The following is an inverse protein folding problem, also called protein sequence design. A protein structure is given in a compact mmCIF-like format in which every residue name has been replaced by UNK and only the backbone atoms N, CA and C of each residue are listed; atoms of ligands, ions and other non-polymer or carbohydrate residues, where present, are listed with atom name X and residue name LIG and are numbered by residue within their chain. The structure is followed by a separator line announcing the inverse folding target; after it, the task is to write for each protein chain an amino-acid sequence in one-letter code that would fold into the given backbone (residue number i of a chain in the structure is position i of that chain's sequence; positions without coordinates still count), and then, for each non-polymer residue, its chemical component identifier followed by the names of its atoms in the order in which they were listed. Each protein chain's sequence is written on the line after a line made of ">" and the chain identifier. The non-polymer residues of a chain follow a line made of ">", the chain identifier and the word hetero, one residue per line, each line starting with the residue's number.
data_IF_473065522332
#
_entry.id   IF_473065522332
#
_cell.length_a   1.000
_cell.length_b   1.000
_cell.length_c   1.000
_cell.angle_alpha   90.00
_cell.angle_beta   90.00
_cell.angle_gamma   90.00
#
_symmetry.space_group_name_H-M   'P 1'
#
loop_
_entity.id
_entity.type
_entity.pdbx_description
1 polymer ?
#
# COMPACT_ATOMS: atom_id res chain seq x y z
N UNK A 1 3.11 -0.12 -31.25
CA UNK A 1 2.20 0.23 -29.97
C UNK A 1 2.71 1.76 -30.57
N UNK A 2 1.64 2.65 -30.35
CA UNK A 2 1.18 4.02 -31.14
C UNK A 2 3.11 4.93 -30.45
N UNK A 3 3.38 5.50 -30.67
CA UNK A 3 4.57 6.14 -30.16
C UNK A 3 4.33 7.66 -29.30
N UNK A 4 3.26 7.63 -29.62
CA UNK A 4 2.60 8.57 -28.22
C UNK A 4 2.09 8.40 -26.90
N UNK A 5 2.81 6.82 -26.59
CA UNK A 5 1.98 6.52 -25.10
C UNK A 5 3.38 7.53 -24.09
N UNK A 6 2.81 8.12 -23.23
CA UNK A 6 3.94 9.09 -22.01
C UNK A 6 3.22 8.77 -20.35
N UNK A 7 3.58 8.50 -19.92
CA UNK A 7 3.47 7.72 -18.53
C UNK A 7 3.91 8.62 -17.48
N UNK A 8 2.85 9.24 -17.18
CA UNK A 8 3.33 9.92 -15.44
C UNK A 8 3.16 9.93 -14.25
N UNK A 9 3.75 9.05 -13.42
CA UNK A 9 4.02 8.37 -11.88
C UNK A 9 3.79 9.86 -10.68
N UNK A 10 2.83 9.86 -10.38
CA UNK A 10 2.92 10.99 -9.10
C UNK A 10 2.92 9.49 -7.77
N UNK A 11 4.09 10.41 -6.90
CA UNK A 11 4.43 9.31 -5.73
C UNK A 11 5.78 8.68 -6.63
N UNK A 12 6.80 8.96 -6.63
CA UNK A 12 8.64 8.42 -6.79
C UNK A 12 8.85 7.53 -5.51
N UNK A 13 8.41 7.12 -4.88
CA UNK A 13 9.01 6.45 -3.66
C UNK A 13 9.45 4.73 -4.33
N UNK A 14 8.99 4.02 -3.02
CA UNK A 14 8.93 2.21 -3.67
C UNK A 14 8.53 2.02 -4.87
N UNK A 15 7.38 2.48 -4.23
CA UNK A 15 6.37 2.01 -5.57
C UNK A 15 6.75 2.19 -7.25
N UNK A 16 6.49 4.01 -7.27
CA UNK A 16 6.71 4.42 -8.23
C UNK A 16 8.03 4.26 -9.27
N UNK A 17 9.49 4.13 -8.30
CA UNK A 17 10.69 3.88 -9.03
C UNK A 17 10.56 1.90 -9.61
N UNK A 18 9.84 1.15 -8.42
CA UNK A 18 9.45 -0.30 -9.40
C UNK A 18 9.49 -0.19 -10.55
N UNK A 19 7.75 0.66 -10.75
CA UNK A 19 6.86 1.02 -12.11
C UNK A 19 8.51 1.89 -13.13
N UNK A 20 8.58 2.90 -12.65
CA UNK A 20 9.75 3.61 -13.55
C UNK A 20 10.61 2.61 -13.97
N UNK A 21 10.91 1.97 -13.55
CA UNK A 21 12.10 0.85 -13.90
C UNK A 21 12.14 -0.28 -14.92
N UNK A 22 9.99 -0.47 -14.60
CA UNK A 22 10.10 -2.09 -15.36
C UNK A 22 9.24 -1.19 -16.81
N UNK A 23 8.73 0.41 -16.88
CA UNK A 23 8.24 0.81 -17.83
C UNK A 23 9.42 1.42 -19.12
N UNK A 24 10.18 1.83 -18.04
CA UNK A 24 11.43 2.26 -19.53
C UNK A 24 12.22 1.06 -19.79
N UNK A 25 12.23 -0.01 -18.87
CA UNK A 25 12.58 -0.95 -19.84
C UNK A 25 11.96 -1.67 -20.89
N UNK A 26 11.04 -1.53 -20.80
CA UNK A 26 10.18 -1.67 -22.21
C UNK A 26 10.18 -0.13 -23.15
N UNK A 27 11.30 0.85 -23.17
CA UNK A 27 11.08 1.95 -24.04
C UNK A 27 10.25 2.79 -23.77
N UNK A 28 9.47 2.77 -22.78
CA UNK A 28 8.00 4.02 -22.15
C UNK A 28 8.55 5.01 -22.34
N UNK A 29 8.08 6.34 -22.39
CA UNK A 29 8.11 7.55 -21.67
C UNK A 29 7.68 7.54 -20.51
N UNK A 30 8.59 7.70 -19.11
CA UNK A 30 7.33 8.10 -18.38
C UNK A 30 8.70 9.20 -17.40
N UNK A 31 7.81 9.67 -17.37
CA UNK A 31 7.56 11.62 -16.22
C UNK A 31 7.35 10.90 -14.99
N UNK A 32 8.22 11.59 -13.45
CA UNK A 32 7.91 11.56 -12.87
C UNK A 32 7.68 12.68 -11.42
N UNK A 33 7.03 12.73 -10.31
CA UNK A 33 6.82 13.62 -9.56
C UNK A 33 6.27 13.09 -8.29
N UNK A 34 7.26 14.24 -7.73
CA UNK A 34 7.30 13.14 -5.86
C UNK A 34 7.66 14.90 -5.31
N UNK A 35 6.48 15.27 -4.26
CA UNK A 35 6.69 16.42 -3.10
C UNK A 35 8.25 16.46 -2.67
N UNK A 36 8.89 14.95 -2.37
CA UNK A 36 10.01 14.58 -1.90
C UNK A 36 11.27 15.16 -2.45
N UNK A 37 11.16 15.66 -3.52
CA UNK A 37 12.24 16.34 -4.92
C UNK A 37 12.71 17.38 -4.27
N UNK A 38 12.26 18.22 -4.04
CA UNK A 38 12.68 19.45 -3.00
C UNK A 38 12.67 19.27 -1.13
N UNK A 39 13.25 17.88 -0.71
CA UNK A 39 13.68 17.85 0.18
C UNK A 39 14.55 16.55 0.70
N UNK A 40 15.05 16.59 2.00
CA UNK A 40 16.68 16.06 2.15
C UNK A 40 16.72 14.51 1.50
N UNK A 41 15.23 14.03 0.96
CA UNK A 41 15.20 12.64 0.21
C UNK A 41 15.31 12.84 -1.50
N UNK A 42 15.31 14.03 -2.03
CA UNK A 42 15.37 14.54 -3.18
C UNK A 42 16.49 14.28 -4.20
N UNK A 43 17.86 14.07 -3.72
CA UNK A 43 18.96 13.74 -4.00
C UNK A 43 19.06 12.33 -4.56
N UNK A 44 18.71 11.57 -3.53
CA UNK A 44 18.36 10.09 -4.18
C UNK A 44 17.49 9.63 -5.15
N UNK A 45 16.64 10.43 -5.45
CA UNK A 45 15.02 10.53 -6.42
C UNK A 45 15.36 10.50 -7.56
N UNK A 46 16.35 12.07 -7.41
CA UNK A 46 17.15 12.48 -8.61
C UNK A 46 18.08 11.93 -9.70
N UNK A 47 18.95 11.01 -8.61
CA UNK A 47 20.00 10.16 -8.87
C UNK A 47 19.14 9.03 -9.88
N UNK A 48 18.29 8.12 -9.24
CA UNK A 48 17.22 7.09 -9.48
C UNK A 48 16.96 7.62 -10.98
N UNK A 49 16.26 8.96 -11.20
CA UNK A 49 15.66 9.25 -12.18
C UNK A 49 16.87 9.30 -13.59
N UNK A 50 17.65 9.85 -12.97
CA UNK A 50 18.80 10.20 -14.27
C UNK A 50 19.35 8.65 -14.61
N UNK A 51 19.31 7.53 -13.62
CA UNK A 51 19.92 6.21 -14.27
C UNK A 51 18.99 5.95 -14.81
N UNK A 52 18.06 6.09 -14.59
CA UNK A 52 16.33 4.93 -15.45
C UNK A 52 16.43 5.90 -16.73
N UNK A 53 16.12 7.07 -17.12
CA UNK A 53 16.18 7.85 -18.17
C UNK A 53 14.73 8.33 -17.60
N UNK A 54 14.22 9.09 -16.46
CA UNK A 54 12.96 9.30 -16.24
C UNK A 54 12.62 10.53 -16.07
N UNK A 55 11.88 11.19 -16.70
CA UNK A 55 11.93 13.12 -16.75
C UNK A 55 10.84 13.22 -15.46
N UNK A 56 11.68 14.15 -14.48
CA UNK A 56 11.07 14.88 -13.54
C UNK A 56 10.60 15.96 -13.95
N UNK A 57 9.45 16.17 -13.43
CA UNK A 57 8.60 17.79 -13.45
C UNK A 57 8.36 18.31 -12.02
N UNK A 58 7.99 19.67 -12.56
CA UNK A 58 7.66 20.39 -11.20
C UNK A 58 6.51 20.70 -10.27
N UNK A 59 5.28 19.66 -10.68
CA UNK A 59 4.49 19.69 -9.68
C UNK A 59 3.82 18.59 -10.74
N UNK A 60 2.05 18.13 -10.27
CA UNK A 60 1.00 17.28 -10.09
C UNK A 60 0.59 17.66 -12.06
N UNK A 61 0.27 19.13 -11.93
CA UNK A 61 -0.40 19.90 -13.05
C UNK A 61 0.15 19.51 -14.31
N UNK A 62 1.42 20.11 -14.20
CA UNK A 62 2.88 19.44 -15.26
C UNK A 62 2.57 18.52 -15.94
N UNK A 63 3.19 16.91 -14.62
CA UNK A 63 2.96 16.27 -15.00
C UNK A 63 1.80 15.37 -15.96
N UNK A 64 0.20 15.46 -15.30
CA UNK A 64 -1.02 15.58 -15.65
C UNK A 64 -0.57 16.01 -17.39
N UNK A 65 -0.35 17.43 -17.58
CA UNK A 65 -0.38 17.59 -18.65
C UNK A 65 0.30 17.01 -19.56
N UNK A 66 1.56 16.62 -19.56
CA UNK A 66 2.71 15.85 -20.29
C UNK A 66 2.27 14.44 -20.81
N UNK A 67 1.66 13.70 -19.74
CA UNK A 67 1.08 12.40 -19.70
C UNK A 67 -0.30 11.94 -20.38
N UNK A 68 -0.22 10.95 -21.38
CA UNK A 68 -1.61 10.32 -21.52
C UNK A 68 -2.45 9.15 -20.11
N UNK A 69 -1.55 8.41 -19.27
CA UNK A 69 -1.58 7.95 -18.73
C UNK A 69 -1.24 8.55 -17.23
N UNK A 70 -1.61 8.87 -16.49
CA UNK A 70 -1.44 9.28 -15.17
C UNK A 70 -1.65 8.29 -14.23
N UNK A 71 -0.39 7.41 -13.18
CA UNK A 71 -0.70 6.81 -12.07
C UNK A 71 0.04 7.38 -10.48
N UNK A 72 -1.12 7.67 -9.99
CA UNK A 72 -0.92 7.80 -9.11
C UNK A 72 -0.52 6.83 -7.69
N UNK A 73 0.24 7.08 -7.08
CA UNK A 73 1.21 5.82 -6.07
C UNK A 73 1.32 6.28 -5.01
N UNK A 74 0.99 7.26 -4.65
CA UNK A 74 1.19 8.07 -2.99
C UNK A 74 0.50 7.37 -1.77
N UNK A 75 0.60 7.84 -0.50
CA UNK A 75 -0.47 7.73 0.47
C UNK A 75 -1.35 7.54 0.55
N UNK A 76 -2.41 6.94 1.82
CA UNK A 76 -3.59 6.40 1.08
C UNK A 76 -4.51 8.10 1.43
N UNK A 77 -3.80 8.84 2.89
CA UNK A 77 -4.57 10.21 2.75
C UNK A 77 -4.39 11.49 1.71
N UNK A 78 -3.27 10.99 0.62
CA UNK A 78 -2.84 11.80 -0.53
C UNK A 78 -3.61 11.52 -1.84
N UNK A 79 -4.63 10.78 -1.28
CA UNK A 79 -5.55 10.27 -2.86
C UNK A 79 -6.05 11.56 -4.13
N UNK A 80 -6.96 11.92 -2.53
CA UNK A 80 -7.87 13.29 -3.12
C UNK A 80 -7.38 14.34 -3.39
N UNK A 81 -6.39 14.52 -2.50
CA UNK A 81 -5.47 15.80 -2.80
C UNK A 81 -4.46 15.95 -4.06
N UNK A 82 -4.01 14.82 -4.41
CA UNK A 82 -3.32 14.67 -5.51
C UNK A 82 -4.16 14.94 -6.73
N UNK A 83 -5.26 13.98 -6.89
CA UNK A 83 -6.36 13.89 -8.09
C UNK A 83 -6.48 15.46 -8.51
N UNK A 84 -7.00 16.09 -7.04
CA UNK A 84 -7.39 17.81 -7.32
C UNK A 84 -6.17 18.63 -7.43
N UNK A 85 -4.91 18.20 -7.27
CA UNK A 85 -3.50 19.15 -7.73
C UNK A 85 -3.52 18.33 -9.34
N UNK A 86 -3.82 17.46 -9.85
CA UNK A 86 -3.58 17.29 -11.27
C UNK A 86 -4.40 17.80 -12.01
N UNK A 87 -5.70 18.37 -11.51
CA UNK A 87 -6.79 18.19 -12.69
C UNK A 87 -6.68 19.77 -13.30
N UNK A 88 -5.80 20.88 -13.23
CA UNK A 88 -5.78 21.62 -13.46
C UNK A 88 -4.66 21.00 -14.91
N UNK A 89 -3.85 20.36 -14.77
CA UNK A 89 -3.30 19.45 -16.28
C UNK A 89 -3.89 18.66 -16.96
N UNK A 90 -5.23 17.91 -16.62
CA UNK A 90 -5.84 16.93 -17.07
C UNK A 90 -6.33 17.89 -18.29
N UNK A 91 -5.92 17.09 -20.13
CA UNK A 91 -6.44 17.10 -20.91
C UNK A 91 -7.52 15.85 -21.07
N UNK A 92 -8.54 16.18 -22.16
CA UNK A 92 -9.40 15.59 -22.76
C UNK A 92 -8.94 13.80 -22.81
N UNK A 93 -9.43 12.95 -22.29
CA UNK A 93 -9.36 11.94 -22.56
C UNK A 93 -7.74 11.26 -21.25
N UNK A 94 -6.86 11.79 -21.00
CA UNK A 94 -6.33 11.50 -20.34
C UNK A 94 -6.35 9.97 -18.95
N UNK A 95 -5.88 9.34 -18.91
CA UNK A 95 -6.32 8.14 -18.18
C UNK A 95 -5.65 8.59 -16.94
N UNK A 96 -5.92 8.24 -15.52
CA UNK A 96 -6.13 8.31 -14.59
C UNK A 96 -6.13 7.33 -13.45
N UNK A 97 -5.04 6.11 -13.36
CA UNK A 97 -5.23 5.17 -12.41
C UNK A 97 -4.74 5.82 -11.06
N UNK A 98 -5.88 5.48 -9.97
CA UNK A 98 -5.55 6.03 -8.64
C UNK A 98 -4.88 4.43 -8.10
N UNK A 99 -3.79 4.47 -8.00
CA UNK A 99 -3.16 2.76 -7.70
C UNK A 99 -3.12 2.73 -5.99
N UNK A 100 -3.78 4.10 -5.22
CA UNK A 100 -3.55 4.18 -3.74
C UNK A 100 -4.57 3.09 -3.06
N UNK A 101 -4.30 2.93 -1.43
CA UNK A 101 -4.95 2.39 -0.55
C UNK A 101 -5.92 3.19 0.02
N UNK A 102 -6.82 3.64 -0.78
CA UNK A 102 -7.74 5.17 -0.05
C UNK A 102 -9.38 4.06 0.13
N UNK A 103 -10.09 4.52 0.83
CA UNK A 103 -11.55 4.39 0.87
C UNK A 103 -11.81 4.44 -0.07
N UNK A 104 -13.51 3.31 -0.57
CA UNK A 104 -14.18 3.55 -1.54
C UNK A 104 -14.70 5.28 -1.97
N UNK A 105 -14.83 6.03 -0.77
CA UNK A 105 -15.66 7.39 -0.65
C UNK A 105 -14.67 8.28 -1.44
N UNK A 106 -13.25 8.04 -1.06
CA UNK A 106 -12.59 8.94 -0.94
C UNK A 106 -11.75 8.54 -2.81
N UNK A 107 -11.78 7.47 -3.51
CA UNK A 107 -12.33 6.85 -4.53
C UNK A 107 -12.91 7.57 -5.69
N UNK A 108 -14.30 7.68 -5.01
CA UNK A 108 -15.32 8.49 -6.05
C UNK A 108 -15.27 9.78 -5.77
N UNK A 109 -14.35 10.47 -5.08
CA UNK A 109 -14.17 11.86 -4.82
C UNK A 109 -13.14 12.09 -5.70
N UNK A 110 -12.45 11.51 -5.71
CA UNK A 110 -10.70 11.19 -6.38
C UNK A 110 -11.34 11.60 -8.00
N UNK A 111 -12.21 10.51 -8.19
CA UNK A 111 -13.16 10.04 -9.75
C UNK A 111 -13.40 11.60 -10.23
N UNK A 112 -14.37 12.05 -9.39
CA UNK A 112 -15.29 13.12 -9.52
C UNK A 112 -14.02 14.33 -10.38
N UNK A 113 -13.31 14.55 -9.47
CA UNK A 113 -12.54 15.99 -10.00
C UNK A 113 -11.94 15.49 -11.30
N UNK A 114 -11.11 14.42 -11.46
CA UNK A 114 -10.46 13.65 -12.72
C UNK A 114 -11.52 14.10 -14.03
N UNK A 115 -12.59 13.69 -13.30
CA UNK A 115 -13.46 13.51 -14.41
C UNK A 115 -14.77 15.07 -15.03
N UNK A 116 -14.36 15.68 -14.04
CA UNK A 116 -14.96 16.95 -14.40
C UNK A 116 -13.54 17.52 -15.06
N UNK A 117 -12.43 17.62 -14.90
CA UNK A 117 -11.43 17.87 -15.80
C UNK A 117 -11.14 17.68 -17.15
N UNK A 118 -12.52 16.36 -17.45
CA UNK A 118 -12.01 15.59 -18.69
C UNK A 118 -11.25 14.33 -19.07
N UNK A 119 -10.69 14.30 -17.77
CA UNK A 119 -10.04 12.87 -17.51
C UNK A 119 -10.59 11.64 -17.22
N UNK A 120 -10.32 10.81 -17.40
CA UNK A 120 -10.79 9.14 -17.33
C UNK A 120 -10.15 8.46 -16.75
N UNK A 121 -11.21 7.95 -15.15
CA UNK A 121 -10.54 7.99 -14.00
C UNK A 121 -11.19 6.27 -13.65
N UNK A 122 -9.60 5.45 -13.48
CA UNK A 122 -10.21 4.08 -12.58
C UNK A 122 -9.37 3.74 -11.56
N UNK A 123 -9.75 3.49 -10.63
CA UNK A 123 -9.76 2.93 -9.22
C UNK A 123 -8.47 2.34 -9.31
N UNK A 124 -7.81 1.87 -9.30
CA UNK A 124 -7.02 0.11 -9.03
C UNK A 124 -6.73 0.00 -7.47
N UNK A 125 -6.50 -1.10 -7.33
CA UNK A 125 -6.33 -1.87 -5.75
C UNK A 125 -5.32 -3.02 -5.77
N UNK A 126 -4.24 -3.11 -5.37
CA UNK A 126 -3.23 -3.36 -5.64
C UNK A 126 -3.42 -4.56 -4.51
N UNK A 127 -3.41 -5.73 -4.62
CA UNK A 127 -3.71 -7.13 -3.61
C UNK A 127 -2.66 -7.49 -3.14
N UNK A 128 -1.67 -7.23 -3.40
CA UNK A 128 -0.30 -7.77 -2.81
C UNK A 128 0.93 -6.56 -2.24
N UNK A 129 2.03 -6.82 -2.06
CA UNK A 129 2.73 -6.30 -1.84
C UNK A 129 3.48 -6.12 -3.29
N UNK A 130 4.14 -4.82 -3.59
CA UNK A 130 4.42 -4.75 -5.29
C UNK A 130 6.12 -5.09 -5.55
N UNK A 131 6.84 -4.87 -4.50
CA UNK A 131 8.43 -5.87 -4.80
C UNK A 131 7.85 -6.68 -5.48
N UNK A 132 8.10 -8.07 -4.74
CA UNK A 132 8.35 -9.13 -5.47
C UNK A 132 7.63 -9.49 -6.89
N UNK A 133 6.16 -8.96 -7.39
CA UNK A 133 5.85 -8.90 -8.36
C UNK A 133 6.15 -8.04 -9.19
N UNK A 134 6.71 -6.88 -8.67
CA UNK A 134 7.15 -5.60 -9.77
C UNK A 134 6.06 -5.12 -10.46
N UNK A 135 5.99 -4.83 -11.98
CA UNK A 135 4.52 -3.97 -12.69
C UNK A 135 3.54 -5.48 -12.92
N UNK A 136 3.81 -6.81 -12.11
CA UNK A 136 3.07 -7.76 -12.47
C UNK A 136 2.19 -7.95 -11.15
N UNK A 137 2.26 -6.76 -10.15
CA UNK A 137 1.36 -7.16 -9.24
C UNK A 137 0.23 -7.04 -9.46
N UNK A 138 -0.61 -8.50 -8.37
CA UNK A 138 -2.52 -8.23 -8.87
C UNK A 138 -2.82 -7.42 -8.63
N UNK A 139 -3.78 -6.51 -9.42
CA UNK A 139 -4.20 -5.32 -9.36
C UNK A 139 -5.77 -5.72 -10.07
N UNK A 140 -6.38 -5.21 -8.70
CA UNK A 140 -8.34 -5.04 -9.28
C UNK A 140 -8.63 -3.57 -9.32
N UNK A 141 -9.17 -3.14 -10.93
CA UNK A 141 -9.61 -2.19 -11.49
C UNK A 141 -11.12 -1.83 -11.18
N UNK A 142 -11.67 -0.47 -11.03
CA UNK A 142 -13.19 -0.71 -10.87
C UNK A 142 -13.25 1.08 -11.41
N UNK A 143 -14.57 1.02 -11.88
CA UNK A 143 -14.83 1.82 -12.73
C UNK A 143 -15.83 1.96 -13.99
N UNK A 144 -16.00 2.78 -14.41
CA UNK A 144 -16.88 2.38 -16.24
C UNK A 144 -15.93 2.55 -16.87
N UNK A 145 -14.74 3.03 -16.40
CA UNK A 145 -13.20 3.45 -17.81
C UNK A 145 -12.50 1.88 -17.59
N UNK A 146 -13.07 0.92 -16.48
CA UNK A 146 -11.80 0.29 -16.13
C UNK A 146 -11.91 -1.35 -17.49
N UNK A 147 -12.18 -1.56 -18.19
CA UNK A 147 -12.60 -2.50 -19.20
C UNK A 147 -11.45 -1.58 -19.77
N UNK A 148 -11.54 -0.28 -20.70
CA UNK A 148 -10.72 0.18 -21.57
C UNK A 148 -8.77 0.25 -20.71
N UNK A 149 -9.26 0.42 -19.55
CA UNK A 149 -7.65 0.90 -19.12
C UNK A 149 -7.00 -0.31 -18.91
N UNK A 150 -8.30 -1.60 -18.39
CA UNK A 150 -6.96 -3.47 -19.04
C UNK A 150 -6.95 -3.47 -19.97
N UNK A 151 -6.86 -3.42 -20.84
CA UNK A 151 -6.44 -3.53 -22.43
C UNK A 151 -4.65 -2.75 -22.36
N UNK A 152 -4.71 -1.66 -22.15
CA UNK A 152 -3.85 -1.07 -22.20
C UNK A 152 -2.06 -1.21 -21.13
N UNK A 153 -3.12 -1.62 -20.14
CA UNK A 153 -2.34 -2.11 -18.94
C UNK A 153 -1.82 -3.52 -19.22
N UNK A 154 -2.52 -4.09 -19.62
CA UNK A 154 -2.17 -5.50 -20.33
C UNK A 154 -0.62 -5.32 -21.27
N UNK A 155 -1.39 -4.56 -22.28
CA UNK A 155 0.06 -4.21 -23.35
C UNK A 155 1.25 -3.56 -22.61
N UNK A 156 1.27 -3.22 -21.11
CA UNK A 156 2.54 -2.66 -21.03
C UNK A 156 2.81 -3.79 -19.74
N UNK A 157 2.31 -4.63 -19.85
CA UNK A 157 3.30 -5.92 -18.81
C UNK A 157 2.26 -6.02 -17.18
N UNK A 158 1.20 -5.19 -16.77
CA UNK A 158 0.87 -5.25 -15.80
C UNK A 158 -0.17 -6.40 -15.45
N UNK A 159 -0.55 -6.80 -14.58
CA UNK A 159 -1.20 -7.97 -14.34
C UNK A 159 -2.95 -7.14 -13.62
N UNK A 160 -3.50 -7.02 -14.28
CA UNK A 160 -5.04 -6.02 -14.33
C UNK A 160 -6.39 -7.40 -14.46
N UNK A 161 -7.48 -7.15 -13.55
CA UNK A 161 -8.60 -7.83 -13.31
C UNK A 161 -9.49 -6.67 -13.17
N UNK A 162 -10.72 -6.47 -14.07
CA UNK A 162 -11.73 -5.74 -13.81
C UNK A 162 -12.93 -6.33 -12.48
N UNK A 163 -12.75 -5.92 -11.38
CA UNK A 163 -13.83 -6.07 -10.46
C UNK A 163 -15.03 -5.68 -10.84
N UNK A 164 -15.11 -4.43 -11.37
CA UNK A 164 -16.61 -3.70 -11.77
C UNK A 164 -16.38 -3.00 -12.02
N UNK A 165 -17.64 -2.25 -13.52
CA UNK A 165 -17.61 -1.09 -13.80
C UNK A 165 -17.89 0.23 -13.15
N UNK A 166 -18.30 -0.15 -11.63
CA UNK A 166 -18.90 0.80 -10.53
C UNK A 166 -17.67 1.19 -9.94
N UNK A 167 -17.44 2.58 -9.68
CA UNK A 167 -16.66 3.05 -8.34
C UNK A 167 -16.24 2.46 -7.35
N UNK A 168 -15.74 2.16 -6.19
CA UNK A 168 -15.65 1.77 -4.82
C UNK A 168 -15.97 0.36 -4.47
N UNK A 169 -15.65 -0.23 -5.70
CA UNK A 169 -16.13 -1.91 -5.56
C UNK A 169 -14.72 -2.85 -5.72
N UNK A 170 -13.61 -1.99 -6.64
CA UNK A 170 -12.44 -2.66 -6.11
C UNK A 170 -11.82 -2.53 -4.98
N UNK A 171 -11.60 -1.21 -4.25
CA UNK A 171 -10.88 -0.91 -2.99
C UNK A 171 -11.93 -1.08 -2.14
N UNK A 172 -13.63 -1.66 -1.83
CA UNK A 172 -13.81 -1.96 -1.07
C UNK A 172 -13.43 -3.55 -0.96
N UNK A 173 -13.14 -4.36 -1.95
CA UNK A 173 -12.99 -5.97 -1.87
C UNK A 173 -11.56 -5.62 -1.01
N UNK A 174 -10.88 -4.77 -1.44
CA UNK A 174 -9.73 -4.51 -0.54
C UNK A 174 -9.54 -4.63 0.85
N UNK A 175 -10.70 -3.44 0.81
CA UNK A 175 -10.26 -3.10 2.44
C UNK A 175 -10.69 -3.80 3.08
N UNK A 176 -12.25 -4.67 2.77
CA UNK A 176 -13.21 -5.46 3.44
C UNK A 176 -11.95 -6.91 3.79
N UNK A 177 -11.24 -7.18 3.02
CA UNK A 177 -10.07 -8.41 3.08
C UNK A 177 -9.06 -8.18 3.61
N UNK A 178 -8.73 -6.67 3.96
CA UNK A 178 -7.76 -5.90 5.19
C UNK A 178 -8.36 -5.85 6.09
N UNK A 179 -9.35 -5.78 6.61
CA UNK A 179 -9.96 -6.33 8.03
C UNK A 179 -9.44 -7.66 8.71
N UNK A 180 -9.69 -8.58 7.88
CA UNK A 180 -9.75 -9.97 8.52
C UNK A 180 -8.12 -10.36 8.35
N UNK A 181 -6.85 -9.95 7.20
CA UNK A 181 -5.54 -10.19 6.79
C UNK A 181 -4.53 -9.58 8.20
N UNK A 182 -5.20 -8.07 8.32
CA UNK A 182 -4.56 -7.26 9.34
C UNK A 182 -5.28 -7.19 10.75
N UNK A 183 -6.16 -7.47 10.83
CA UNK A 183 -6.73 -8.11 11.78
C UNK A 183 -5.87 -9.21 13.05
N UNK A 184 -6.05 -10.79 11.39
CA UNK A 184 -5.39 -11.45 12.25
C UNK A 184 -3.75 -11.50 12.73
N UNK A 185 -3.14 -10.60 11.87
CA UNK A 185 -1.42 -9.98 12.14
C UNK A 185 -1.60 -9.74 13.71
N UNK A 186 -2.58 -8.27 13.90
CA UNK A 186 -3.01 -7.72 14.96
C UNK A 186 -3.47 -8.58 16.32
N UNK A 187 -4.06 -9.47 16.16
CA UNK A 187 -4.63 -10.75 16.96
C UNK A 187 -3.50 -11.71 17.56
N UNK A 188 -2.53 -11.79 16.18
CA UNK A 188 -1.49 -12.85 16.62
C UNK A 188 -0.49 -12.30 17.49
N UNK A 189 -0.23 -11.11 17.15
CA UNK A 189 0.88 -10.60 17.83
C UNK A 189 0.81 -10.01 19.20
N UNK A 190 -0.62 -9.74 19.85
CA UNK A 190 -1.48 -9.45 20.91
C UNK A 190 -1.65 -11.11 21.61
N UNK A 191 -2.15 -11.81 21.12
CA UNK A 191 -2.28 -13.26 21.56
C UNK A 191 -0.98 -14.34 22.14
N UNK A 192 -0.11 -13.91 21.26
CA UNK A 192 0.89 -14.08 20.99
C UNK A 192 2.04 -14.02 22.12
N UNK A 193 2.28 -12.84 22.39
CA UNK A 193 2.88 -12.07 23.05
C UNK A 193 2.22 -12.52 24.84
N UNK A 194 1.04 -12.19 24.65
CA UNK A 194 0.56 -12.55 26.03
C UNK A 194 0.76 -13.96 26.54
N UNK A 195 0.46 -14.82 25.40
CA UNK A 195 0.28 -16.24 25.73
C UNK A 195 2.09 -16.40 26.27
N UNK A 196 3.60 -16.06 25.73
CA UNK A 196 4.79 -15.64 26.51
C UNK A 196 4.41 -15.51 27.35
N UNK A 197 4.06 -14.17 27.83
CA UNK A 197 4.35 -13.48 29.37
C UNK A 197 3.97 -14.67 29.96
N UNK A 198 2.70 -15.30 29.91
CA UNK A 198 2.52 -16.12 30.86
C UNK A 198 2.75 -17.73 30.84
N UNK A 199 4.04 -18.13 29.79
CA UNK A 199 4.64 -19.23 29.72
C UNK A 199 3.59 -20.43 29.24
N UNK A 200 2.52 -20.38 28.10
CA UNK A 200 1.54 -21.22 28.10
C UNK A 200 1.25 -20.96 26.54
N UNK A 201 2.31 -20.53 25.42
CA UNK A 201 2.10 -20.15 24.34
C UNK A 201 1.84 -21.60 23.82
N UNK A 202 2.63 -23.01 24.39
CA UNK A 202 2.32 -24.34 23.57
C UNK A 202 1.72 -24.73 23.33
N UNK A 203 0.48 -24.64 24.68
CA UNK A 203 -0.66 -25.37 25.03
C UNK A 203 -1.56 -23.77 24.18
N UNK A 204 -1.59 -22.70 23.89
CA UNK A 204 -2.09 -22.19 22.95
C UNK A 204 -1.92 -22.40 21.95
N UNK A 205 -0.75 -22.33 21.31
CA UNK A 205 -0.52 -23.09 19.53
C UNK A 205 -1.06 -24.29 19.28
N UNK A 206 -1.13 -25.39 20.56
CA UNK A 206 -1.67 -26.79 20.05
C UNK A 206 -3.31 -26.54 19.69
N UNK A 207 -4.19 -25.81 20.79
CA UNK A 207 -5.23 -25.68 20.84
C UNK A 207 -5.80 -25.00 19.50
N UNK A 208 -5.31 -24.04 19.19
CA UNK A 208 -5.69 -22.92 17.42
C UNK A 208 -5.49 -24.21 16.42
N UNK A 209 -4.23 -24.85 16.37
CA UNK A 209 -3.75 -26.46 15.06
C UNK A 209 -5.26 -26.78 14.92
N UNK A 210 -5.04 -27.56 16.87
CA UNK A 210 -6.84 -28.37 16.86
C UNK A 210 -8.07 -27.77 16.01
N UNK A 211 -8.30 -25.98 16.47
CA UNK A 211 -9.21 -25.74 15.60
C UNK A 211 -9.19 -25.24 14.34
N UNK A 212 -7.99 -25.48 13.88
CA UNK A 212 -8.33 -24.74 12.51
C UNK A 212 -6.52 -25.20 11.84
N UNK A 213 -7.12 -26.76 11.87
CA UNK A 213 -5.61 -27.76 11.33
C UNK A 213 -4.85 -27.40 9.83
N UNK A 214 -5.70 -26.54 8.68
CA UNK A 214 -5.27 -25.87 7.97
C UNK A 214 -4.01 -25.03 7.94
N UNK A 215 -3.72 -24.39 9.44
CA UNK A 215 -2.81 -23.01 9.98
C UNK A 215 -1.91 -23.34 10.06
N UNK A 216 -0.36 -23.03 9.42
CA UNK A 216 0.64 -23.23 10.43
C UNK A 216 0.75 -22.56 11.32
N UNK A 217 0.27 -22.10 12.69
CA UNK A 217 0.54 -20.97 13.67
C UNK A 217 1.77 -20.60 14.07
N UNK A 218 2.76 -21.63 13.95
CA UNK A 218 4.02 -21.16 14.61
C UNK A 218 4.88 -20.18 13.44
N UNK A 219 4.45 -20.59 12.04
CA UNK A 219 5.35 -20.27 10.91
C UNK A 219 4.35 -19.12 10.19
N UNK A 220 3.12 -18.58 10.81
CA UNK A 220 2.09 -17.54 10.89
C UNK A 220 2.77 -16.82 11.77
N UNK A 221 3.21 -17.00 13.00
CA UNK A 221 3.50 -16.10 14.19
C UNK A 221 4.74 -15.13 13.74
N UNK A 222 5.85 -16.33 13.35
CA UNK A 222 6.90 -15.20 12.97
C UNK A 222 6.62 -14.63 11.51
N UNK A 223 6.04 -14.60 10.92
CA UNK A 223 5.80 -14.04 9.70
C UNK A 223 4.74 -12.84 10.13
N UNK A 224 3.88 -12.37 10.54
CA UNK A 224 3.31 -11.63 11.42
C UNK A 224 3.80 -10.95 12.21
N UNK A 225 5.14 -11.17 13.04
CA UNK A 225 5.84 -10.15 13.52
C UNK A 225 6.85 -9.63 12.70
N UNK A 226 7.23 -10.59 12.09
CA UNK A 226 8.55 -9.73 11.19
C UNK A 226 7.54 -8.71 10.40
N UNK A 227 6.42 -9.06 9.87
CA UNK A 227 6.29 -7.91 8.53
C UNK A 227 5.45 -6.86 9.51
N UNK A 228 4.85 -6.60 10.75
CA UNK A 228 4.36 -5.42 11.56
C UNK A 228 5.39 -5.04 11.74
N UNK A 229 6.36 -5.24 12.60
CA UNK A 229 8.25 -4.52 12.99
C UNK A 229 8.20 -4.14 11.82
N UNK A 230 8.43 -4.93 10.66
CA UNK A 230 9.08 -4.14 9.39
C UNK A 230 8.03 -2.73 8.85
N UNK A 231 6.81 -3.02 8.77
CA UNK A 231 6.21 -1.87 8.30
C UNK A 231 4.85 -1.60 9.02
N UNK A 232 4.71 -1.58 10.54
CA UNK A 232 3.69 -1.11 10.94
C UNK A 232 3.42 0.12 11.14
N UNK A 233 4.03 1.07 10.66
CA UNK A 233 4.09 2.49 10.38
C UNK A 233 3.27 2.69 9.17
N UNK A 234 3.18 2.11 7.66
CA UNK A 234 2.29 1.99 6.58
C UNK A 234 1.00 1.39 6.84
N UNK A 235 1.34 0.34 7.61
CA UNK A 235 0.10 -0.57 7.92
C UNK A 235 -1.03 -0.30 8.14
N UNK A 236 -0.79 0.63 9.69
CA UNK A 236 -1.63 1.19 10.79
C UNK A 236 -2.43 2.46 9.96
N UNK A 237 -2.04 3.42 8.76
CA UNK A 237 -2.44 4.04 8.17
C UNK A 237 -3.29 3.49 7.55
N UNK A 238 -2.66 2.58 6.17
CA UNK A 238 -3.83 1.54 5.58
C UNK A 238 -4.96 0.58 6.59
N UNK A 239 -4.99 0.54 7.54
CA UNK A 239 -6.05 0.16 8.56
C UNK A 239 -7.14 1.19 8.67
N UNK A 240 -6.47 2.19 9.00
CA UNK A 240 -6.58 3.74 9.39
C UNK A 240 -8.30 4.08 8.31
N UNK A 241 -7.90 3.77 6.81
CA UNK A 241 -8.74 3.75 5.49
C UNK A 241 -9.42 2.30 5.42
N UNK A 242 -9.27 1.28 5.96
CA UNK A 242 -10.23 -0.03 6.58
C UNK A 242 -11.32 0.71 7.51
N UNK A 243 -10.50 0.98 8.08
CA UNK A 243 -12.07 1.62 9.46
C UNK A 243 -13.05 2.55 8.74
N UNK A 244 -12.39 3.92 7.89
CA UNK A 244 -13.01 4.38 7.38
C UNK A 244 -14.12 3.75 6.44
N UNK A 245 -13.23 2.94 5.62
CA UNK A 245 -14.70 2.10 4.86
C UNK A 245 -15.04 1.35 5.57
N UNK A 246 -15.18 0.96 6.81
CA UNK A 246 -16.23 0.21 7.88
C UNK A 246 -17.50 1.48 8.05
N UNK A 247 -16.80 2.62 8.47
CA UNK A 247 -17.74 3.55 8.75
C UNK A 247 -18.93 4.07 7.74
N UNK A 248 -18.17 4.07 6.42
CA UNK A 248 -19.14 4.50 5.26
C UNK A 248 -19.81 3.23 4.53
N UNK A 249 -19.69 1.93 5.30
CA UNK A 249 -21.22 1.12 5.30
C UNK A 249 -21.77 1.14 6.03
N UNK A 250 -21.72 2.43 7.37
CA UNK A 250 -22.87 2.39 8.42
C UNK A 250 -22.52 1.56 9.78
N UNK A 251 -21.33 0.96 9.88
CA UNK A 251 -20.90 0.29 10.81
C UNK A 251 -19.65 0.80 11.39
N UNK A 252 -19.50 0.33 13.02
CA UNK A 252 -18.62 0.64 13.71
C UNK A 252 -17.40 0.01 13.69
N UNK A 253 -16.02 0.12 13.36
CA UNK A 253 -14.85 -0.29 12.99
C UNK A 253 -13.92 -0.49 13.83
N UNK A 254 -14.75 -1.42 15.28
CA UNK A 254 -13.97 -1.86 16.20
C UNK A 254 -12.73 -2.48 16.41
N UNK A 255 -12.62 -3.69 15.25
CA UNK A 255 -11.65 -4.30 14.84
C UNK A 255 -10.78 -3.80 14.03
N UNK A 256 -11.09 -3.05 13.16
CA UNK A 256 -9.98 -2.47 12.66
C UNK A 256 -9.86 -0.96 13.11
N UNK A 257 -10.45 -0.37 14.14
CA UNK A 257 -9.48 0.64 14.55
C UNK A 257 -8.35 0.00 15.72
N UNK A 258 -9.10 -1.16 16.57
CA UNK A 258 -8.40 -1.83 17.43
C UNK A 258 -6.71 -2.21 16.61
N UNK A 259 -7.13 -2.83 15.53
CA UNK A 259 -5.50 -3.12 14.50
C UNK A 259 -5.04 -2.04 14.56
N UNK A 260 -5.41 -1.03 13.85
CA UNK A 260 -4.63 0.12 13.65
C UNK A 260 -3.73 0.51 14.48
N UNK A 261 -4.26 0.77 15.84
CA UNK A 261 -3.90 1.24 17.22
C UNK A 261 -2.43 -0.04 17.33
N UNK A 262 -2.97 -1.36 17.17
CA UNK A 262 -2.02 -2.13 17.65
C UNK A 262 -0.68 -2.51 16.58
N UNK A 263 -1.06 -2.08 15.33
CA UNK A 263 0.29 -2.17 14.25
C UNK A 263 0.90 -0.30 14.59
N UNK A 264 0.25 0.32 14.92
CA UNK A 264 0.96 1.74 15.11
C UNK A 264 1.88 1.41 16.75
N UNK A 265 1.13 0.79 17.26
CA UNK A 265 1.80 0.74 18.40
C UNK A 265 3.37 -0.37 18.43
N UNK A 266 3.14 -1.20 17.85
CA UNK A 266 4.09 -1.89 17.15
C UNK A 266 5.29 -1.29 16.72
N UNK A 267 5.14 -0.59 15.62
CA UNK A 267 5.97 0.39 15.11
C UNK A 267 6.47 1.57 16.01
N UNK A 268 6.20 2.30 17.30
CA UNK A 268 6.46 2.68 18.23
C UNK A 268 7.54 2.44 18.48
N UNK A 269 7.43 0.58 18.91
CA UNK A 269 8.37 -0.09 19.70
C UNK A 269 9.56 -0.36 18.76
N UNK A 270 9.61 -0.74 17.42
CA UNK A 270 10.35 -0.42 16.53
C UNK A 270 11.23 1.01 16.23
N UNK A 271 10.44 2.01 16.57
CA UNK A 271 11.32 3.34 16.53
C UNK A 271 12.34 3.48 17.79
N UNK A 272 11.63 3.06 18.80
CA UNK A 272 12.38 3.16 20.42
C UNK A 272 13.17 1.72 20.04
N UNK A 273 13.72 1.33 19.06
CA UNK A 273 14.75 0.34 19.21
C UNK A 273 14.49 -1.21 19.69
N UNK A 274 13.39 -1.29 20.31
CA UNK A 274 13.21 -2.85 21.05
C UNK A 274 13.58 -4.18 19.79
N UNK A 275 13.60 -3.98 19.19
CA UNK A 275 13.91 -4.81 18.19
C UNK A 275 15.37 -4.56 17.27
N UNK A 276 15.98 -3.99 17.93
CA UNK A 276 17.10 -4.11 17.30
C UNK A 276 17.43 -2.46 16.23
N UNK A 277 18.23 -2.57 15.92
CA UNK A 277 18.63 -1.35 14.55
C UNK A 277 17.97 -1.48 13.46
N UNK A 278 16.99 -0.89 12.87
CA UNK A 278 16.44 -1.01 11.62
C UNK A 278 17.43 -1.41 10.79
N UNK A 279 18.59 -0.36 10.50
CA UNK A 279 19.68 -0.74 9.30
C UNK A 279 20.53 -2.15 9.75
N UNK A 280 20.37 -3.20 10.59
CA UNK A 280 20.71 -4.07 10.98
C UNK A 280 20.08 -5.35 9.49
N UNK A 281 21.16 -5.86 9.03
CA UNK A 281 20.77 -7.03 8.08
C UNK A 281 19.42 -7.66 8.82
N UNK A 282 19.65 -8.50 9.96
CA UNK A 282 18.70 -9.27 10.66
C UNK A 282 17.40 -8.71 11.15
N UNK A 283 17.35 -7.08 10.79
CA UNK A 283 16.08 -6.27 11.36
C UNK A 283 14.73 -7.36 10.97
N UNK A 284 13.90 -7.71 12.34
CA UNK A 284 12.60 -8.46 12.08
C UNK A 284 12.79 -9.45 10.92
N UNK A 285 13.74 -10.06 11.15
CA UNK A 285 13.81 -11.11 10.44
C UNK A 285 14.37 -12.63 11.44
N UNK A 286 13.58 -12.36 12.19
CA UNK A 286 13.67 -13.65 12.94
C UNK A 286 12.83 -14.99 12.36
N UNK A 287 12.89 -16.00 12.54
CA UNK A 287 12.13 -16.73 12.36
C UNK A 287 11.75 -17.22 13.43
N UNK A 288 11.84 -17.12 14.47
CA UNK A 288 10.93 -17.61 15.98
C UNK A 288 10.48 -16.55 16.30
N UNK A 289 9.34 -16.05 16.54
CA UNK A 289 8.20 -15.20 17.01
C UNK A 289 8.42 -14.69 18.65
N UNK A 290 8.85 -15.77 19.19
CA UNK A 290 9.31 -16.09 20.51
C UNK A 290 10.09 -14.73 20.95
N UNK A 291 11.17 -14.52 20.01
CA UNK A 291 11.69 -13.79 20.55
C UNK A 291 11.87 -11.75 20.23
N UNK A 292 10.78 -11.84 19.37
CA UNK A 292 10.39 -10.38 19.48
C UNK A 292 9.43 -10.28 20.65
N UNK A 293 8.61 -11.93 20.94
CA UNK A 293 7.39 -11.56 21.70
C UNK A 293 7.99 -11.20 23.49
N UNK A 294 9.41 -11.65 23.60
CA UNK A 294 10.58 -11.44 24.93
C UNK A 294 10.81 -10.11 25.24
N UNK A 295 11.34 -9.44 23.98
CA UNK A 295 11.50 -8.05 23.59
C UNK A 295 10.42 -7.11 24.22
N UNK A 296 9.52 -7.45 24.16
CA UNK A 296 8.39 -6.54 23.56
C UNK A 296 7.94 -6.70 25.56
N UNK A 297 8.23 -7.61 25.81
CA UNK A 297 7.49 -8.15 27.19
C UNK A 297 8.77 -7.53 28.36
N UNK A 298 10.01 -7.73 28.14
CA UNK A 298 10.96 -6.82 28.88
C UNK A 298 11.07 -5.70 28.83
N UNK A 299 10.87 -4.64 27.65
CA UNK A 299 10.63 -3.43 27.14
C UNK A 299 9.36 -2.98 28.15
N UNK A 300 8.08 -3.45 27.97
CA UNK A 300 7.53 -2.68 28.84
C UNK A 300 7.12 -2.82 30.69
N UNK A 301 8.17 -3.90 30.65
CA UNK A 301 8.35 -4.58 32.29
C UNK A 301 9.46 -2.99 32.64
N UNK A 302 9.71 -2.69 32.27
CA UNK A 302 11.08 -1.72 32.11
C UNK A 302 10.48 -0.50 32.24
N UNK A 303 9.00 -0.20 31.97
CA UNK A 303 8.58 0.98 31.41
C UNK A 303 7.43 1.29 32.79
N UNK A 304 6.74 -0.12 34.06
CA UNK A 304 6.04 -0.07 34.75
C UNK A 304 6.84 -0.06 36.06
#
# INVERSE_FOLDING_TARGET
>A
MSTDLSIGLIGYGEVGRILAEDLRAQGMRVLAYDIKLNGPAGGELVEHAARFGVELTGGHAELAALSTLVISAVTASQAVPVAAACAPGIRAGTWFLDFNSASPKAKIEAAGLVTAAGGRFVEGAVMTSVPPYRIKVPLLLGGPEAAGLELLLSGLGFAPKVASDRLGVASATKMCRSVMIKGLEAMVIESFTTARAYGVEDAVIASLEETFPAMEWEKLGAYFFQRVIQHGRRRAEEVREVARTVREAGLDPFSAAGTAERQAWVADLADEGVFGPKSAAGFARSGDWRIEADRIIAFEKDKS
#
